data_IF_462162305527
#
_entry.id   IF_462162305527
#
_cell.length_a   1.000
_cell.length_b   1.000
_cell.length_c   1.000
_cell.angle_alpha   90.00
_cell.angle_beta   90.00
_cell.angle_gamma   90.00
#
_symmetry.space_group_name_H-M   'P 1'
#
loop_
_entity.id
_entity.type
_entity.pdbx_description
1 polymer ?
#
# COMPACT_ATOMS: atom_id res chain seq x y z
N UNK A 1 31.45 -9.86 -24.32
CA UNK A 1 30.51 -10.04 -23.98
C UNK A 1 29.23 -9.48 -23.43
N UNK A 2 28.85 -8.32 -24.35
CA UNK A 2 27.90 -7.43 -23.50
C UNK A 2 26.71 -7.10 -23.76
N UNK A 3 25.21 -7.59 -22.89
CA UNK A 3 24.19 -7.79 -23.08
C UNK A 3 23.61 -6.67 -23.80
N UNK A 4 22.84 -6.63 -24.76
CA UNK A 4 22.14 -5.17 -25.74
C UNK A 4 20.69 -5.77 -24.60
N UNK A 5 20.31 -4.31 -24.22
CA UNK A 5 18.79 -4.48 -24.07
C UNK A 5 18.21 -3.11 -25.09
N UNK A 6 17.29 -3.81 -25.92
CA UNK A 6 16.92 -3.74 -26.90
C UNK A 6 15.13 -2.63 -26.81
N UNK A 7 15.77 -1.31 -26.51
CA UNK A 7 14.85 -0.61 -26.12
C UNK A 7 14.36 0.20 -27.74
N UNK A 8 13.09 -0.41 -28.04
CA UNK A 8 12.30 -0.16 -29.39
C UNK A 8 11.38 0.85 -29.63
N UNK A 9 11.09 2.01 -29.90
CA UNK A 9 10.85 3.17 -30.53
C UNK A 9 9.71 3.55 -29.51
N UNK A 10 9.38 5.21 -29.49
CA UNK A 10 8.71 6.01 -29.09
C UNK A 10 8.92 7.13 -27.53
N UNK A 11 10.07 7.56 -27.53
CA UNK A 11 10.08 8.35 -27.12
C UNK A 11 10.06 10.13 -27.62
N UNK A 12 8.97 10.99 -27.30
CA UNK A 12 8.79 12.30 -27.24
C UNK A 12 8.73 12.56 -25.49
N UNK A 13 9.52 13.28 -24.83
CA UNK A 13 9.39 13.82 -23.63
C UNK A 13 10.20 14.79 -23.45
N UNK A 14 9.30 15.71 -23.71
CA UNK A 14 9.68 17.54 -22.81
C UNK A 14 7.85 17.56 -22.87
N UNK A 15 7.41 18.68 -21.53
CA UNK A 15 8.15 19.01 -20.56
C UNK A 15 6.83 19.50 -19.41
N UNK A 16 7.79 20.13 -18.13
CA UNK A 16 7.24 20.16 -16.47
C UNK A 16 6.03 20.10 -16.61
N UNK A 17 5.33 19.84 -15.78
CA UNK A 17 4.44 19.90 -14.40
C UNK A 17 4.43 19.26 -13.48
N UNK A 18 3.81 19.68 -12.26
CA UNK A 18 3.81 18.81 -11.02
C UNK A 18 2.87 18.19 -10.98
N UNK A 19 3.14 16.59 -9.99
CA UNK A 19 2.09 15.49 -9.34
C UNK A 19 1.45 15.37 -10.68
N UNK A 20 1.99 13.98 -11.03
CA UNK A 20 0.14 13.02 -11.24
C UNK A 20 0.59 11.15 -11.25
N UNK A 21 -0.22 10.80 -11.00
CA UNK A 21 -0.21 8.90 -10.50
C UNK A 21 -1.20 8.59 -11.15
N UNK A 22 -1.14 7.13 -11.21
CA UNK A 22 -2.47 6.30 -12.09
C UNK A 22 -2.21 4.97 -11.61
N UNK A 23 -3.32 4.11 -11.73
CA UNK A 23 -3.78 2.76 -10.73
C UNK A 23 -4.73 2.35 -11.79
N UNK A 24 -4.93 0.47 -11.67
CA UNK A 24 -6.16 -0.02 -12.46
C UNK A 24 -6.70 -1.30 -11.60
N UNK A 25 -7.43 -2.16 -11.44
CA UNK A 25 -8.35 -1.93 -10.70
C UNK A 25 -8.81 -3.82 -10.33
N UNK A 26 -10.07 -4.18 -9.57
CA UNK A 26 -10.48 -5.48 -9.37
C UNK A 26 -11.52 -5.30 -8.99
N UNK A 27 -12.72 -6.25 -9.28
CA UNK A 27 -14.16 -5.79 -9.42
C UNK A 27 -14.90 -7.06 -8.40
N UNK A 28 -15.50 -7.00 -7.25
CA UNK A 28 -16.49 -8.31 -6.75
C UNK A 28 -17.91 -7.50 -6.97
N UNK A 29 -18.73 -8.37 -7.48
CA UNK A 29 -20.07 -8.20 -7.84
C UNK A 29 -21.54 -8.53 -6.67
N UNK A 30 -21.98 -7.67 -6.04
CA UNK A 30 -23.55 -8.03 -5.37
C UNK A 30 -23.85 -7.63 -4.01
N UNK A 31 -24.26 -6.42 -3.88
CA UNK A 31 -25.70 -5.79 -3.56
C UNK A 31 -25.05 -4.27 -3.27
N UNK A 32 -26.31 -3.64 -3.91
CA UNK A 32 -26.04 -2.35 -4.06
C UNK A 32 -26.38 -0.92 -2.78
N UNK A 33 -26.68 -1.49 -1.21
CA UNK A 33 -27.17 -0.71 -0.49
C UNK A 33 -26.18 -0.32 0.49
N UNK A 34 -24.86 -0.76 0.48
CA UNK A 34 -24.04 -1.04 1.48
C UNK A 34 -22.45 -0.95 1.30
N UNK A 35 -21.86 -0.02 0.18
CA UNK A 35 -20.82 -0.03 -0.71
C UNK A 35 -19.61 0.43 0.23
N UNK A 36 -18.84 -0.70 0.62
CA UNK A 36 -17.13 -0.67 0.76
C UNK A 36 -16.44 -0.24 0.05
N UNK A 37 -15.88 0.68 -0.26
CA UNK A 37 -15.35 1.73 -0.80
C UNK A 37 -13.49 1.35 -1.05
N UNK A 38 -13.32 0.21 -1.84
CA UNK A 38 -12.17 -0.07 -2.59
C UNK A 38 -11.88 0.82 -3.31
N UNK A 39 -10.33 2.01 -3.22
CA UNK A 39 -10.00 2.79 -4.23
C UNK A 39 -8.44 2.42 -4.51
N UNK A 40 -8.51 3.56 -5.90
CA UNK A 40 -7.40 3.17 -6.43
C UNK A 40 -7.62 4.44 -7.27
N UNK A 41 -6.33 5.25 -7.22
CA UNK A 41 -5.49 5.93 -7.35
C UNK A 41 -5.50 6.38 -8.65
N UNK A 42 -5.81 7.28 -9.42
CA UNK A 42 -5.77 7.74 -10.98
C UNK A 42 -5.96 9.15 -11.58
N UNK A 43 -5.37 9.65 -11.94
CA UNK A 43 -6.07 10.81 -13.08
C UNK A 43 -4.84 11.50 -13.43
N UNK A 44 -4.44 11.37 -14.66
CA UNK A 44 -3.98 12.93 -16.09
C UNK A 44 -5.72 13.43 -16.38
N UNK A 45 -5.89 14.87 -16.13
CA UNK A 45 -7.38 15.18 -16.32
C UNK A 45 -8.03 15.33 -17.94
N UNK A 46 -6.96 15.31 -18.07
CA UNK A 46 -7.64 15.47 -20.28
C UNK A 46 -7.26 14.43 -20.58
N UNK A 47 -7.81 13.17 -20.39
CA UNK A 47 -8.05 12.15 -21.60
C UNK A 47 -9.97 11.52 -20.90
N UNK A 48 -10.49 11.79 -22.48
CA UNK A 48 -12.13 11.96 -22.32
C UNK A 48 -12.74 10.27 -22.77
N UNK A 49 -11.84 9.59 -22.73
CA UNK A 49 -12.24 8.34 -23.57
C UNK A 49 -11.88 7.05 -22.71
N UNK A 50 -10.98 7.42 -22.17
CA UNK A 50 -10.38 6.26 -21.04
C UNK A 50 -11.33 5.04 -19.51
N UNK A 51 -11.08 4.25 -19.57
CA UNK A 51 -11.58 3.42 -18.74
C UNK A 51 -10.99 3.94 -17.26
N UNK A 52 -10.02 4.83 -17.07
CA UNK A 52 -9.56 5.24 -16.15
C UNK A 52 -10.03 6.42 -14.82
N UNK A 53 -10.69 6.83 -15.96
CA UNK A 53 -11.38 8.06 -15.54
C UNK A 53 -12.62 8.02 -14.31
N UNK A 54 -13.08 6.65 -15.13
CA UNK A 54 -14.39 6.62 -13.59
C UNK A 54 -13.74 5.61 -12.56
N UNK A 55 -12.56 5.75 -11.55
CA UNK A 55 -12.29 5.48 -10.71
C UNK A 55 -12.61 6.64 -9.66
N UNK A 56 -12.89 6.05 -8.29
CA UNK A 56 -12.73 6.85 -7.09
C UNK A 56 -11.42 7.30 -6.40
N UNK A 57 -11.63 8.77 -5.86
CA UNK A 57 -9.93 9.11 -5.69
C UNK A 57 -10.10 9.39 -4.88
N UNK A 58 -9.02 9.58 -3.84
CA UNK A 58 -8.92 9.85 -2.55
C UNK A 58 -9.62 11.57 -1.86
N UNK A 59 -9.63 12.24 -3.29
CA UNK A 59 -10.68 13.90 -2.95
C UNK A 59 -11.75 13.53 -2.48
N UNK A 60 -12.29 12.48 -2.77
CA UNK A 60 -13.66 12.07 -3.00
C UNK A 60 -14.07 10.89 -1.56
N UNK A 61 -12.79 10.51 -1.10
CA UNK A 61 -13.34 9.78 -0.29
C UNK A 61 -13.44 10.43 1.45
N UNK A 62 -14.38 10.02 2.12
CA UNK A 62 -15.12 9.81 3.25
C UNK A 62 -14.11 9.61 4.09
N UNK A 63 -12.69 9.93 5.01
CA UNK A 63 -12.15 9.62 5.87
C UNK A 63 -12.26 9.95 6.95
N UNK A 64 -13.13 10.83 7.55
CA UNK A 64 -12.94 11.97 8.96
C UNK A 64 -13.19 10.25 9.44
N UNK A 65 -13.20 10.81 10.91
CA UNK A 65 -12.77 9.40 12.24
C UNK A 65 -12.84 7.95 11.63
N UNK A 66 -12.37 7.68 10.15
CA UNK A 66 -12.03 6.39 9.89
C UNK A 66 -10.61 5.66 10.29
N UNK A 67 -10.50 4.68 9.78
CA UNK A 67 -9.28 4.28 9.93
C UNK A 67 -8.75 3.40 8.45
N UNK A 68 -7.54 3.92 7.83
CA UNK A 68 -7.68 4.53 6.36
C UNK A 68 -6.60 3.27 6.20
N UNK A 69 -6.19 2.21 5.68
CA UNK A 69 -5.77 1.07 4.91
C UNK A 69 -4.76 1.73 4.07
N UNK A 70 -3.41 2.08 3.78
CA UNK A 70 -2.85 2.38 2.77
C UNK A 70 -1.94 1.58 2.25
N UNK A 71 -1.77 1.49 0.55
CA UNK A 71 -0.32 1.04 -0.03
C UNK A 71 0.17 2.10 -0.21
N UNK A 72 1.25 1.75 -0.44
CA UNK A 72 2.53 2.94 -0.63
C UNK A 72 3.62 1.94 -1.05
N UNK A 73 4.72 2.77 -2.50
CA UNK A 73 5.41 2.45 -2.86
C UNK A 73 6.57 3.34 -2.28
N UNK A 74 6.93 2.32 -1.09
CA UNK A 74 8.18 2.53 -0.26
C UNK A 74 9.59 1.47 -0.88
N UNK A 75 9.68 1.19 -1.90
CA UNK A 75 10.74 0.12 -2.58
C UNK A 75 11.94 1.42 -3.27
N UNK A 76 12.50 1.94 -2.27
CA UNK A 76 13.68 2.95 -1.98
C UNK A 76 14.97 2.13 -2.63
N UNK A 77 15.95 2.75 -3.09
CA UNK A 77 17.03 2.25 -3.20
C UNK A 77 17.94 2.58 -2.18
N UNK A 78 18.68 1.58 -1.19
CA UNK A 78 19.44 1.53 -0.20
C UNK A 78 20.90 1.26 -0.45
N UNK A 79 21.91 1.63 0.62
CA UNK A 79 22.98 1.71 0.68
C UNK A 79 23.27 2.08 1.76
N UNK A 80 24.54 0.34 2.60
CA UNK A 80 24.69 0.75 4.15
C UNK A 80 24.14 0.90 4.73
N UNK A 81 22.53 0.69 4.75
CA UNK A 81 21.67 0.79 6.07
C UNK A 81 21.44 2.12 5.77
N UNK A 82 21.42 3.31 4.67
CA UNK A 82 20.62 4.29 4.64
C UNK A 82 20.42 4.71 3.06
N UNK A 83 19.06 5.11 3.04
CA UNK A 83 18.65 5.72 1.65
C UNK A 83 19.07 6.34 1.11
N UNK A 84 19.18 6.15 -0.07
CA UNK A 84 19.60 6.86 -1.46
C UNK A 84 19.48 7.74 -2.17
N UNK A 85 17.88 7.32 -2.62
CA UNK A 85 16.52 8.60 -2.81
C UNK A 85 15.29 8.44 -1.94
N UNK A 86 15.10 9.16 -1.49
CA UNK A 86 13.55 9.36 -0.91
C UNK A 86 12.28 9.95 -1.56
N UNK A 87 12.81 10.18 -2.73
CA UNK A 87 11.44 10.87 -3.81
C UNK A 87 10.17 9.75 -3.37
N UNK A 88 10.23 8.69 -3.25
CA UNK A 88 9.38 7.73 -3.14
C UNK A 88 8.36 7.90 -1.67
N UNK A 89 9.54 8.43 -0.94
CA UNK A 89 8.58 8.15 0.13
C UNK A 89 8.09 9.71 0.31
N UNK A 90 8.53 10.84 -0.10
CA UNK A 90 8.38 12.08 -0.69
C UNK A 90 6.49 11.88 -1.22
N UNK A 91 6.82 11.00 -2.21
CA UNK A 91 5.62 10.97 -2.93
C UNK A 91 4.56 10.60 -2.44
N UNK A 92 4.24 9.91 -1.18
CA UNK A 92 3.02 9.54 -0.84
C UNK A 92 3.00 10.58 0.27
N UNK A 93 3.56 11.24 1.22
CA UNK A 93 3.43 12.44 2.27
C UNK A 93 2.27 13.11 2.29
N UNK A 94 1.86 13.55 0.85
CA UNK A 94 0.45 14.04 0.69
C UNK A 94 -0.49 13.29 0.69
N UNK A 95 -0.67 12.32 0.87
CA UNK A 95 -2.06 11.12 0.54
C UNK A 95 -2.22 11.18 2.19
N UNK A 96 -1.16 10.58 2.78
CA UNK A 96 -0.83 10.15 4.20
C UNK A 96 -1.60 11.63 4.82
N UNK A 97 -0.91 13.22 4.13
CA UNK A 97 -1.39 14.17 5.45
C UNK A 97 -2.90 14.57 4.79
N UNK A 98 -3.29 14.35 3.58
CA UNK A 98 -5.20 14.54 3.56
C UNK A 98 -5.05 13.48 4.14
N UNK A 99 -5.12 12.42 4.21
CA UNK A 99 -6.01 11.38 5.21
C UNK A 99 -5.75 12.19 7.02
N UNK A 100 -4.89 12.68 7.07
CA UNK A 100 -5.01 13.07 8.72
C UNK A 100 -5.67 14.45 8.80
N UNK A 101 -5.54 15.13 7.60
CA UNK A 101 -6.02 16.61 7.60
C UNK A 101 -7.80 16.35 7.64
N UNK A 102 -7.82 15.93 6.47
CA UNK A 102 -9.19 15.51 6.99
C UNK A 102 -9.98 14.58 8.06
N UNK A 103 -9.57 14.48 9.16
CA UNK A 103 -9.55 13.68 10.48
C UNK A 103 -9.63 12.34 10.59
N UNK A 104 -9.01 11.48 9.52
CA UNK A 104 -8.40 10.12 9.84
C UNK A 104 -8.37 9.64 11.39
N UNK A 105 -8.93 8.59 11.99
CA UNK A 105 -8.33 8.46 13.05
C UNK A 105 -7.21 7.59 13.61
N UNK A 106 -6.63 7.24 11.55
CA UNK A 106 -5.42 6.25 11.57
C UNK A 106 -5.20 6.21 10.17
N UNK A 107 -3.55 6.26 9.96
CA UNK A 107 -3.28 5.64 8.77
C UNK A 107 -2.36 4.74 8.96
N UNK A 108 -2.68 3.42 8.26
CA UNK A 108 -1.75 2.06 8.34
C UNK A 108 -1.30 2.15 6.85
N UNK A 109 -0.07 1.88 6.77
CA UNK A 109 1.04 2.09 5.69
C UNK A 109 1.16 0.80 5.54
N UNK A 110 1.34 0.00 4.23
CA UNK A 110 1.82 -1.45 4.03
C UNK A 110 2.39 -1.31 2.60
N UNK A 111 3.78 -1.90 2.71
CA UNK A 111 4.74 -2.20 1.74
C UNK A 111 5.62 -2.88 1.54
N UNK A 112 6.13 -2.83 0.27
CA UNK A 112 6.84 -3.74 -0.72
C UNK A 112 7.93 -2.81 -0.56
N UNK A 113 9.32 -3.76 0.24
CA UNK A 113 10.70 -3.37 -0.23
C UNK A 113 11.81 -4.64 -0.76
N UNK A 114 12.46 -4.20 -2.04
CA UNK A 114 13.02 -4.89 -2.10
C UNK A 114 12.57 -6.24 -3.00
N UNK A 115 13.15 -7.71 -3.09
CA UNK A 115 12.70 -8.99 -3.73
C UNK A 115 13.14 -10.13 -2.56
N UNK A 116 12.00 -10.15 -1.75
CA UNK A 116 12.38 -11.66 -0.77
C UNK A 116 12.00 -13.01 -1.15
N UNK A 117 11.05 -12.76 -1.99
CA UNK A 117 10.62 -13.78 -2.62
C UNK A 117 9.57 -15.02 -1.54
N UNK A 118 9.14 -14.29 -0.80
CA UNK A 118 7.76 -14.62 0.36
C UNK A 118 8.74 -15.39 1.24
N UNK A 119 10.11 -14.74 1.75
CA UNK A 119 10.80 -15.22 2.90
C UNK A 119 11.39 -14.23 3.93
N UNK A 120 11.13 -14.17 4.41
CA UNK A 120 11.70 -12.92 5.89
C UNK A 120 13.24 -12.53 6.00
N UNK A 121 13.48 -11.38 5.20
CA UNK A 121 15.32 -11.07 5.14
C UNK A 121 15.11 -9.82 5.88
N UNK A 122 15.20 -9.74 7.03
CA UNK A 122 15.42 -8.23 8.36
C UNK A 122 16.50 -7.77 8.12
N UNK A 123 17.26 -8.35 8.03
CA UNK A 123 18.52 -8.18 8.17
C UNK A 123 18.92 -7.52 7.00
N UNK A 124 18.32 -7.74 5.40
CA UNK A 124 18.95 -7.18 4.54
C UNK A 124 17.77 -6.00 4.04
N UNK A 125 16.10 -6.37 4.46
CA UNK A 125 15.42 -5.38 4.08
C UNK A 125 14.68 -4.87 5.21
N UNK A 126 15.69 -4.10 5.98
CA UNK A 126 15.20 -3.25 7.59
C UNK A 126 14.30 -2.08 6.92
N UNK A 127 13.32 -1.56 7.57
CA UNK A 127 12.58 -0.46 7.35
C UNK A 127 12.71 0.67 8.44
N UNK A 128 13.50 0.57 9.94
CA UNK A 128 13.83 1.69 10.53
C UNK A 128 14.32 3.05 9.65
N UNK A 129 15.31 2.94 8.75
CA UNK A 129 15.37 4.41 7.86
C UNK A 129 14.52 5.01 7.22
N UNK A 130 13.56 4.03 6.79
CA UNK A 130 11.93 4.50 6.22
C UNK A 130 10.99 4.72 7.02
N UNK A 131 10.91 4.64 8.35
CA UNK A 131 10.39 4.87 9.28
C UNK A 131 10.91 6.67 9.73
N UNK A 132 12.27 6.32 9.91
CA UNK A 132 12.62 8.02 10.34
C UNK A 132 12.51 8.42 9.33
N UNK A 133 12.83 8.66 7.80
CA UNK A 133 12.70 9.63 7.00
C UNK A 133 11.28 9.44 6.98
N UNK A 134 10.29 8.63 6.99
CA UNK A 134 8.75 9.43 6.88
C UNK A 134 8.79 10.45 8.21
N UNK A 135 8.70 9.67 9.26
CA UNK A 135 8.74 10.92 10.64
C UNK A 135 8.94 12.68 10.17
N UNK A 136 10.05 11.90 9.58
CA UNK A 136 10.62 13.56 8.95
C UNK A 136 10.26 14.73 8.72
N UNK A 137 9.06 13.58 7.51
CA UNK A 137 8.94 14.41 5.92
C UNK A 137 7.30 15.13 6.70
N UNK A 138 6.68 14.01 7.35
CA UNK A 138 5.08 14.14 7.89
C UNK A 138 4.82 14.94 9.12
N UNK A 139 5.98 15.34 9.67
CA UNK A 139 6.77 16.02 11.08
C UNK A 139 5.79 15.29 11.91
N UNK A 140 5.58 14.10 12.03
CA UNK A 140 4.86 13.10 13.22
C UNK A 140 5.13 12.33 13.65
N UNK A 141 5.31 11.20 14.72
CA UNK A 141 5.52 10.05 14.90
C UNK A 141 4.37 9.08 13.73
N UNK A 142 5.39 7.90 13.34
CA UNK A 142 5.02 6.68 12.82
C UNK A 142 5.61 5.39 13.82
N UNK A 143 4.38 4.89 14.20
CA UNK A 143 4.58 3.46 15.08
C UNK A 143 4.86 2.59 13.60
N UNK A 144 6.31 2.00 14.31
CA UNK A 144 6.52 0.94 13.34
C UNK A 144 5.93 -0.18 13.80
N UNK A 145 5.59 -1.06 13.19
CA UNK A 145 4.78 -2.93 13.83
C UNK A 145 5.89 -3.64 12.90
N UNK A 146 6.75 -4.39 13.57
CA UNK A 146 7.68 -5.85 13.17
C UNK A 146 7.14 -6.74 12.40
N UNK A 147 5.72 -6.92 11.69
CA UNK A 147 4.85 -8.15 11.44
C UNK A 147 3.39 -7.10 10.85
N UNK A 148 3.14 -8.06 9.78
CA UNK A 148 1.81 -7.15 9.13
C UNK A 148 0.51 -8.27 9.41
N UNK A 149 0.63 -9.50 9.50
CA UNK A 149 -0.09 -10.65 9.95
C UNK A 149 -0.21 -11.19 10.93
N UNK A 150 -0.45 -10.47 12.32
CA UNK A 150 -0.67 -11.40 13.71
C UNK A 150 -1.49 -10.60 14.27
N UNK A 151 -2.40 -11.39 15.18
CA UNK A 151 -3.28 -10.85 16.58
C UNK A 151 -2.65 -9.55 17.15
N UNK A 152 -1.54 -9.41 17.09
CA UNK A 152 -0.56 -7.96 17.73
C UNK A 152 -0.78 -6.99 16.98
N UNK A 153 -0.62 -7.00 15.90
CA UNK A 153 -1.00 -6.28 14.78
C UNK A 153 -2.61 -5.86 14.66
N UNK A 154 -3.22 -6.79 14.37
CA UNK A 154 -4.62 -6.43 14.63
C UNK A 154 -4.77 -5.55 15.56
N UNK A 155 -4.67 -5.80 16.96
CA UNK A 155 -5.34 -5.58 18.70
C UNK A 155 -4.33 -3.91 18.70
N UNK A 156 -2.77 -4.06 18.03
CA UNK A 156 -2.50 -3.10 18.17
C UNK A 156 -3.00 -1.27 16.98
N UNK A 157 -3.55 -2.23 15.93
CA UNK A 157 -4.70 -1.41 14.97
C UNK A 157 -6.39 -1.31 15.44
N UNK A 158 -6.71 -1.94 16.45
CA UNK A 158 -8.46 -1.75 16.86
C UNK A 158 -8.70 -0.45 17.00
N UNK A 159 -7.72 0.21 18.20
CA UNK A 159 -8.62 1.08 18.35
C UNK A 159 -7.66 2.60 18.74
N UNK A 160 -7.10 2.89 17.80
CA UNK A 160 -6.06 4.25 17.64
C UNK A 160 -6.27 5.34 18.47
N UNK A 161 -5.79 6.01 18.90
CA UNK A 161 -5.63 7.09 19.14
C UNK A 161 -5.65 8.21 17.90
N UNK A 162 -6.50 9.43 17.67
CA UNK A 162 -6.54 10.25 16.96
C UNK A 162 -5.60 10.39 15.86
N UNK A 163 -5.48 10.70 14.48
CA UNK A 163 -4.16 11.23 13.60
C UNK A 163 -3.24 9.80 14.24
N UNK A 164 -3.48 8.89 14.51
CA UNK A 164 -1.96 7.94 14.62
C UNK A 164 -1.58 7.31 12.78
N UNK A 165 -0.18 7.70 12.96
CA UNK A 165 0.42 6.85 11.32
C UNK A 165 1.26 5.30 11.79
N UNK A 166 1.01 4.02 11.12
CA UNK A 166 1.69 3.16 11.74
C UNK A 166 2.37 2.65 9.91
N UNK A 167 3.18 2.10 10.00
CA UNK A 167 4.08 1.29 8.48
C UNK A 167 4.28 -0.33 9.51
N UNK A 168 3.38 -0.78 8.53
CA UNK A 168 3.58 -2.30 8.66
C UNK A 168 5.10 -2.43 8.12
N UNK A 169 5.69 -3.97 8.33
CA UNK A 169 6.65 -4.41 8.33
C UNK A 169 6.63 -4.84 6.72
N UNK A 170 7.39 -5.53 5.89
CA UNK A 170 7.51 -5.52 4.87
C UNK A 170 6.44 -6.70 4.34
N UNK A 171 5.47 -6.74 3.50
CA UNK A 171 4.40 -7.78 3.09
C UNK A 171 4.64 -8.78 2.08
N UNK A 172 5.89 -8.35 1.44
CA UNK A 172 6.81 -9.61 0.94
C UNK A 172 7.91 -10.72 1.46
N UNK A 173 7.36 -10.60 2.71
CA UNK A 173 7.80 -11.61 3.69
C UNK A 173 7.19 -12.59 4.08
N UNK A 174 6.13 -12.44 3.89
CA UNK A 174 5.15 -13.42 3.36
C UNK A 174 4.67 -13.86 2.10
N UNK A 175 4.57 -14.95 1.99
CA UNK A 175 4.40 -15.92 0.48
C UNK A 175 3.20 -15.84 -0.06
N UNK A 176 2.29 -15.54 1.33
CA UNK A 176 0.81 -15.43 0.97
C UNK A 176 0.82 -13.70 -0.01
N UNK A 177 1.17 -12.60 -0.08
CA UNK A 177 1.29 -11.39 -1.00
C UNK A 177 1.48 -11.75 -2.41
N UNK A 178 2.52 -12.38 -2.84
CA UNK A 178 3.08 -12.85 -3.94
C UNK A 178 2.87 -13.88 -4.57
N UNK A 179 2.10 -14.54 -3.61
CA UNK A 179 1.80 -16.31 -3.88
C UNK A 179 2.30 -17.17 -4.51
N UNK A 180 3.62 -16.95 -4.56
CA UNK A 180 4.83 -17.80 -5.11
C UNK A 180 5.87 -17.13 -4.49
N UNK A 181 6.87 -17.93 -4.26
CA UNK A 181 8.36 -17.58 -3.74
C UNK A 181 9.10 -18.67 -3.72
N UNK A 182 10.65 -18.52 -3.51
CA UNK A 182 11.71 -19.20 -3.16
C UNK A 182 12.54 -19.30 -2.11
N UNK A 183 12.49 -20.33 -1.99
CA UNK A 183 13.68 -20.53 -0.60
C UNK A 183 15.48 -20.05 -0.99
N UNK A 184 15.84 -20.25 0.17
CA UNK A 184 17.33 -20.14 -0.35
C UNK A 184 17.70 -20.69 -0.61
N UNK A 185 17.72 -21.94 -1.00
CA UNK A 185 18.05 -22.96 -1.44
C UNK A 185 17.53 -23.34 -3.17
N UNK A 186 16.80 -22.28 -3.50
CA UNK A 186 16.39 -21.79 -4.84
C UNK A 186 15.18 -23.16 -4.95
N UNK A 187 14.45 -23.93 -4.39
CA UNK A 187 13.31 -24.16 -4.16
C UNK A 187 11.98 -23.80 -4.23
N UNK A 188 11.18 -23.51 -5.17
CA UNK A 188 10.02 -22.57 -5.23
C UNK A 188 9.04 -22.90 -4.38
N UNK A 189 8.44 -21.61 -3.46
CA UNK A 189 7.37 -21.71 -2.70
C UNK A 189 6.59 -21.78 -3.10
N UNK A 190 4.84 -22.01 -3.33
CA UNK A 190 3.55 -21.44 -3.17
C UNK A 190 2.90 -21.37 -2.09
N UNK A 191 2.07 -20.46 -2.01
CA UNK A 191 0.80 -19.98 -0.75
C UNK A 191 0.11 -21.32 -1.53
N UNK A 192 -0.91 -21.57 0.12
CA UNK A 192 -1.64 -22.75 -0.28
C UNK A 192 -2.87 -21.15 -0.58
N UNK A 193 -4.09 -21.59 -1.27
CA UNK A 193 -5.24 -21.04 -1.19
C UNK A 193 -5.68 -20.41 0.17
N UNK A 194 -5.69 -21.35 0.92
CA UNK A 194 -6.38 -20.96 2.51
C UNK A 194 -5.56 -20.11 3.27
N UNK A 195 -4.15 -19.76 2.53
CA UNK A 195 -3.60 -18.93 3.53
C UNK A 195 -3.51 -17.93 2.91
N UNK A 196 -3.37 -17.45 1.40
CA UNK A 196 -3.99 -16.56 0.87
C UNK A 196 -5.44 -15.82 1.44
N UNK A 197 -5.88 -16.27 1.71
CA UNK A 197 -7.20 -16.05 2.05
C UNK A 197 -7.47 -15.55 3.69
N UNK A 198 -6.29 -16.20 4.74
CA UNK A 198 -6.24 -15.47 6.07
C UNK A 198 -5.80 -14.47 5.75
N UNK A 199 -4.75 -14.59 5.06
CA UNK A 199 -3.45 -13.20 5.04
C UNK A 199 -4.22 -12.28 4.91
N UNK A 200 -5.29 -11.89 3.86
CA UNK A 200 -6.43 -11.06 3.24
C UNK A 200 -7.31 -10.68 3.88
N UNK A 201 -7.76 -11.69 4.59
CA UNK A 201 -8.52 -10.99 5.84
C UNK A 201 -8.24 -10.46 7.02
N UNK A 202 -6.94 -10.76 7.64
CA UNK A 202 -6.03 -10.31 8.53
C UNK A 202 -5.87 -8.52 8.16
N UNK A 203 -5.14 -8.67 6.66
CA UNK A 203 -4.32 -7.45 6.40
C UNK A 203 -6.45 -6.89 6.26
N UNK A 204 -7.43 -7.16 5.87
CA UNK A 204 -8.31 -6.35 5.79
C UNK A 204 -9.07 -5.92 7.28
N UNK A 205 -8.33 -6.38 8.09
CA UNK A 205 -9.00 -5.98 9.62
C UNK A 205 -8.40 -4.78 9.69
N UNK A 206 -7.27 -4.41 9.38
CA UNK A 206 -5.92 -2.94 9.99
C UNK A 206 -6.96 -1.62 9.62
N UNK A 207 -7.93 -1.35 8.77
CA UNK A 207 -9.10 -0.48 8.61
C UNK A 207 -10.15 -0.39 8.14
N UNK A 208 -10.82 0.31 7.89
CA UNK A 208 -12.61 0.22 7.57
C UNK A 208 -12.14 0.89 5.81
N UNK A 209 -11.13 1.47 5.14
CA UNK A 209 -10.81 2.45 3.68
C UNK A 209 -10.03 1.71 3.18
N UNK A 210 -9.75 1.43 2.18
CA UNK A 210 -8.42 1.13 1.49
C UNK A 210 -8.29 2.02 0.24
N UNK A 211 -6.89 2.47 0.35
CA UNK A 211 -6.18 3.30 -0.62
C UNK A 211 -4.81 2.87 -1.22
N UNK A 212 -5.27 3.09 -2.48
CA UNK A 212 -3.59 2.18 -3.30
C UNK A 212 -2.98 3.66 -3.88
N UNK A 213 -2.21 3.92 -3.52
CA UNK A 213 -0.97 4.86 -3.98
C UNK A 213 0.10 4.11 -3.85
N UNK A 214 -0.12 3.02 -4.64
CA UNK A 214 1.68 2.29 -4.89
C UNK A 214 0.95 1.94 -6.79
N UNK A 215 1.29 2.67 -7.58
CA UNK A 215 0.92 2.94 -8.73
C UNK A 215 2.58 1.53 -9.28
N UNK A 216 3.24 1.23 -8.75
CA UNK A 216 4.35 0.59 -9.16
C UNK A 216 4.20 -0.32 -9.30
N UNK A 217 3.03 -1.06 -7.99
CA UNK A 217 2.83 -2.59 -7.98
C UNK A 217 1.51 -2.99 -8.52
N UNK A 218 0.31 -1.75 -8.93
CA UNK A 218 -0.51 -2.39 -9.24
C UNK A 218 -1.24 -3.31 -10.56
N UNK A 219 0.14 -3.03 -11.31
CA UNK A 219 0.39 -4.17 -12.56
C UNK A 219 0.03 -5.51 -11.47
N UNK A 220 0.00 -6.07 -10.40
CA UNK A 220 0.30 -7.81 -9.75
C UNK A 220 -0.94 -7.79 -9.12
N UNK A 221 -1.31 -8.68 -9.57
CA UNK A 221 -2.58 -9.34 -8.98
C UNK A 221 -1.40 -10.12 -7.11
N UNK A 222 -1.65 -9.13 -6.49
CA UNK A 222 -1.09 -9.71 -4.89
C UNK A 222 -2.21 -9.31 -4.10
N UNK A 223 -1.79 -9.54 -3.09
CA UNK A 223 -2.92 -9.82 -1.87
C UNK A 223 -3.48 -8.36 -1.38
N UNK A 224 -2.25 -7.64 -1.03
CA UNK A 224 -2.03 -6.31 -1.35
C UNK A 224 -2.79 -5.44 -1.86
N UNK A 225 -3.09 -5.85 -3.25
CA UNK A 225 -3.49 -4.89 -4.41
C UNK A 225 -4.51 -5.43 -4.54
N UNK A 226 -5.24 -6.58 -4.20
CA UNK A 226 -6.85 -7.27 -5.01
C UNK A 226 -6.97 -7.72 -3.95
N UNK A 227 -7.13 -8.28 -2.63
CA UNK A 227 -7.22 -9.15 -1.87
C UNK A 227 -7.81 -8.35 -0.66
N UNK A 228 -7.73 -6.87 -0.47
CA UNK A 228 -7.98 -6.22 0.87
C UNK A 228 -9.77 -5.70 0.33
N UNK A 229 -10.12 -6.60 1.27
CA UNK A 229 -12.02 -6.26 1.48
C UNK A 229 -12.48 -5.94 2.94
N UNK A 230 -12.24 -4.81 3.48
CA UNK A 230 -12.74 -4.47 5.04
C UNK A 230 -14.24 -4.98 5.05
N UNK A 231 -14.46 -5.48 5.56
CA UNK A 231 -16.26 -6.22 5.85
C UNK A 231 -17.19 -4.77 6.73
N UNK A 232 -18.19 -5.50 5.72
CA UNK A 232 -19.35 -4.19 6.19
C UNK A 232 -19.76 -4.03 7.72
N UNK A 233 -19.62 -4.93 8.59
CA UNK A 233 -20.35 -5.15 9.59
C UNK A 233 -19.20 -4.58 10.77
N UNK A 234 -18.12 -3.91 10.52
CA UNK A 234 -17.13 -3.02 11.12
C UNK A 234 -17.63 -1.61 10.65
N UNK A 235 -18.33 -1.38 10.01
CA UNK A 235 -18.72 0.14 10.18
C UNK A 235 -19.54 0.87 10.98
N UNK A 236 -19.31 0.66 12.84
CA UNK A 236 -19.43 0.99 13.47
C UNK A 236 -18.97 2.88 13.29
N UNK A 237 -19.45 3.29 13.04
CA UNK A 237 -19.81 4.97 13.29
C UNK A 237 -20.50 5.36 14.41
N UNK A 238 -19.63 5.73 15.87
CA UNK A 238 -19.63 6.54 16.42
C UNK A 238 -20.60 7.89 16.35
N UNK A 239 -21.68 7.73 16.41
CA UNK A 239 -22.55 8.66 16.23
C UNK A 239 -22.60 9.71 17.54
N UNK A 240 -22.05 11.34 17.30
CA UNK A 240 -21.72 12.11 17.85
C UNK A 240 -22.50 13.42 17.44
#
# INVERSE_FOLDING_TARGET
MEEEWIWGRGQEVIEHSKNNYLAYLLASTGNPESEGQIIYLTGNPYDKNSKLSNKLTLDKLEVKKKQVMMSVDFNVPMKNNQITNNQRIKAAVPSIKFCLDCGAKSVVLMIHLGQTDGVPRPDKYFLEPVVEELKSLIGKDVLFLKNCVVLEVENACANPAPGTVRLLENLCFHVEEEEKGKYASGNKIKAEPAKIDAFQVSVSKLGYVYVNDAFGTAHRAHSSMVGVNPPESWWIFDEE
#
